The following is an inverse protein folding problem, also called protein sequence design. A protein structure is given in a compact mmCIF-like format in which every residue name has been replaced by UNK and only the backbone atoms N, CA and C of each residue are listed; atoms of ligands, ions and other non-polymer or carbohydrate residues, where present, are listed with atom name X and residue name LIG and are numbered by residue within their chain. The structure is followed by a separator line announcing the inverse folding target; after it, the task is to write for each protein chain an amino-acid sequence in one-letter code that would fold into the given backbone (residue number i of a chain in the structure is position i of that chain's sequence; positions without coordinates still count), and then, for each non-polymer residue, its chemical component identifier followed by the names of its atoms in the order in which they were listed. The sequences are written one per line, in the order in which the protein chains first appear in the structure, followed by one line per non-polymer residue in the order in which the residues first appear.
data_IF_737317821240
#
_entry.id   IF_737317821240
#
_cell.length_a   1.000
_cell.length_b   1.000
_cell.length_c   1.000
_cell.angle_alpha   90.00
_cell.angle_beta   90.00
_cell.angle_gamma   90.00
#
_symmetry.space_group_name_H-M   'P 1'
#
loop_
_entity.id
_entity.type
_entity.pdbx_description
1 polymer ?
#
# COMPACT_ATOMS: atom_id res chain seq x y z
N UNK A 1 -24.30 23.71 -30.19
CA UNK A 1 -23.63 22.58 -30.00
C UNK A 1 -22.71 22.15 -29.84
N UNK A 2 -21.55 22.43 -31.20
CA UNK A 2 -20.10 21.76 -31.23
C UNK A 2 -19.18 22.07 -29.47
N UNK A 3 -19.75 23.07 -29.26
CA UNK A 3 -18.67 23.43 -27.94
C UNK A 3 -18.98 22.81 -26.53
N UNK A 4 -20.59 22.58 -26.60
CA UNK A 4 -20.98 21.73 -25.36
C UNK A 4 -20.48 20.07 -25.43
N UNK A 5 -20.60 19.46 -26.65
CA UNK A 5 -19.77 18.43 -26.89
C UNK A 5 -18.58 18.30 -26.16
N UNK A 6 -17.69 19.47 -26.42
CA UNK A 6 -16.01 19.55 -26.34
C UNK A 6 -16.17 19.57 -24.49
N UNK A 7 -17.00 20.74 -23.70
CA UNK A 7 -17.12 20.96 -22.36
C UNK A 7 -17.44 19.40 -21.61
N UNK A 8 -18.50 18.57 -22.47
CA UNK A 8 -18.31 17.28 -21.63
C UNK A 8 -17.67 16.14 -22.14
N UNK A 9 -17.06 16.01 -22.82
CA UNK A 9 -15.05 15.44 -23.11
C UNK A 9 -14.70 15.56 -22.18
N UNK A 10 -14.30 17.11 -22.07
CA UNK A 10 -13.58 17.42 -20.79
C UNK A 10 -13.64 17.08 -19.25
N UNK A 11 -15.14 17.56 -19.17
CA UNK A 11 -16.05 17.41 -18.17
C UNK A 11 -15.65 15.54 -17.26
N UNK A 12 -15.85 14.43 -18.48
CA UNK A 12 -15.64 12.93 -18.32
C UNK A 12 -13.93 12.88 -18.01
N UNK A 13 -13.18 13.63 -18.81
CA UNK A 13 -11.78 13.20 -19.05
C UNK A 13 -11.26 13.39 -17.57
N UNK A 14 -12.05 14.36 -16.47
CA UNK A 14 -11.29 14.91 -15.30
C UNK A 14 -11.97 13.42 -14.13
N UNK A 15 -12.78 12.87 -14.52
CA UNK A 15 -13.51 11.86 -13.51
C UNK A 15 -12.77 10.59 -13.56
N UNK A 16 -11.98 10.85 -14.18
CA UNK A 16 -10.93 9.07 -14.71
C UNK A 16 -9.92 9.27 -13.75
N UNK A 17 -9.63 10.00 -12.76
CA UNK A 17 -7.98 10.03 -12.31
C UNK A 17 -8.21 10.21 -10.55
N UNK A 18 -8.99 9.64 -9.96
CA UNK A 18 -9.40 9.55 -9.09
C UNK A 18 -9.76 7.58 -8.79
N UNK A 19 -9.34 6.66 -9.91
CA UNK A 19 -9.88 5.59 -9.37
C UNK A 19 -8.78 4.75 -8.61
N UNK A 20 -9.61 3.74 -7.79
CA UNK A 20 -8.88 3.01 -7.23
C UNK A 20 -8.48 1.38 -7.81
N UNK A 21 -7.08 1.30 -8.10
CA UNK A 21 -6.45 0.55 -8.50
C UNK A 21 -5.95 -0.76 -7.60
N UNK A 22 -6.89 -2.18 -7.83
CA UNK A 22 -6.63 -3.09 -7.12
C UNK A 22 -6.06 -3.88 -7.85
N UNK A 23 -4.97 -4.41 -6.90
CA UNK A 23 -4.14 -5.66 -7.11
C UNK A 23 -3.54 -6.68 -6.64
N UNK A 24 -3.94 -7.86 -6.94
CA UNK A 24 -3.98 -9.24 -6.24
C UNK A 24 -2.73 -9.56 -6.62
N UNK A 25 -1.61 -10.45 -5.25
CA UNK A 25 -0.81 -11.19 -5.44
C UNK A 25 -0.63 -11.80 -4.26
N UNK A 26 0.35 -13.01 -4.34
CA UNK A 26 0.55 -14.31 -3.50
C UNK A 26 2.21 -13.98 -2.83
N UNK A 27 2.23 -14.41 -1.67
CA UNK A 27 3.64 -15.09 -1.36
C UNK A 27 3.43 -15.82 -0.90
N UNK A 28 4.72 -16.91 -1.22
CA UNK A 28 4.82 -18.57 -1.06
C UNK A 28 5.82 -18.60 0.24
N UNK A 29 5.43 -19.43 1.53
CA UNK A 29 6.06 -19.74 2.48
C UNK A 29 5.87 -21.08 2.19
N UNK A 30 6.99 -22.50 2.94
CA UNK A 30 6.76 -23.70 2.74
C UNK A 30 5.52 -24.22 2.15
N UNK A 31 5.77 -24.09 0.24
CA UNK A 31 4.58 -24.24 -0.25
C UNK A 31 3.68 -23.52 -0.21
N UNK A 32 3.12 -23.27 0.72
CA UNK A 32 1.71 -22.33 0.65
C UNK A 32 1.69 -20.77 -0.38
N UNK A 33 0.82 -20.63 0.15
CA UNK A 33 0.35 -19.22 -0.86
C UNK A 33 -0.25 -18.66 -0.13
N UNK A 34 -0.09 -17.40 0.61
CA UNK A 34 -0.93 -16.21 0.95
C UNK A 34 -1.14 -15.23 0.30
N UNK A 35 -2.35 -14.62 0.39
CA UNK A 35 -2.96 -13.27 -0.48
C UNK A 35 -2.50 -12.11 0.03
N UNK A 36 -2.01 -11.86 -0.94
CA UNK A 36 -1.84 -10.08 -0.97
C UNK A 36 -2.18 -9.25 -1.76
N UNK A 37 -3.22 -8.09 -1.01
CA UNK A 37 -3.94 -7.10 -2.03
C UNK A 37 -3.44 -5.65 -1.33
N UNK A 38 -2.85 -5.69 -2.48
CA UNK A 38 -2.84 -3.51 -3.25
C UNK A 38 -4.35 -3.03 -3.54
N UNK A 39 -4.80 -2.06 -2.31
CA UNK A 39 -5.46 -0.99 -3.11
C UNK A 39 -4.83 0.59 -3.00
N UNK A 40 -4.72 0.67 -4.29
CA UNK A 40 -3.98 2.26 -4.91
C UNK A 40 -4.77 2.84 -5.22
N UNK A 41 -4.84 3.77 -4.45
CA UNK A 41 -5.84 5.32 -4.63
C UNK A 41 -5.03 6.70 -4.76
N UNK A 42 -5.11 7.32 -6.04
CA UNK A 42 -4.35 8.38 -6.78
C UNK A 42 -3.26 7.89 -7.56
N UNK A 43 -2.58 9.26 -8.40
CA UNK A 43 -1.55 9.28 -9.16
C UNK A 43 -0.43 8.27 -7.98
N UNK A 44 1.10 7.83 -8.91
CA UNK A 44 2.16 7.58 -8.84
C UNK A 44 2.89 8.76 -8.07
N UNK A 45 3.11 9.04 -7.00
CA UNK A 45 3.77 10.51 -6.39
C UNK A 45 5.00 9.74 -5.77
N UNK A 46 6.04 10.12 -5.99
CA UNK A 46 7.71 9.79 -5.16
C UNK A 46 7.38 9.25 -3.44
N UNK A 47 6.61 10.12 -3.33
CA UNK A 47 6.34 10.07 -1.28
C UNK A 47 4.92 9.58 -1.44
N UNK A 48 4.16 8.72 -1.95
CA UNK A 48 2.80 7.96 -1.46
C UNK A 48 2.48 7.66 -0.37
N UNK A 49 2.22 7.92 0.62
CA UNK A 49 1.91 7.17 1.79
C UNK A 49 1.56 5.62 1.93
N UNK A 50 1.95 4.49 2.43
CA UNK A 50 2.01 3.14 2.84
C UNK A 50 1.38 2.58 3.61
N UNK A 51 0.49 1.61 3.41
CA UNK A 51 0.02 1.06 5.12
C UNK A 51 0.04 -0.47 4.89
N UNK A 52 0.45 -1.19 5.78
CA UNK A 52 0.12 -2.32 5.67
C UNK A 52 -0.34 -2.93 6.73
N UNK A 53 -1.58 -3.88 6.51
CA UNK A 53 -2.76 -4.47 7.12
C UNK A 53 -2.69 -5.71 6.99
N UNK A 54 -2.20 -6.47 8.28
CA UNK A 54 -2.04 -8.16 8.66
C UNK A 54 -3.47 -8.46 9.37
N UNK A 55 -4.06 -9.51 8.44
CA UNK A 55 -5.24 -10.09 8.99
C UNK A 55 -5.54 -11.40 8.91
N UNK A 56 -6.40 -12.03 9.43
CA UNK A 56 -6.80 -13.56 9.48
C UNK A 56 -7.64 -13.82 8.03
N UNK A 57 -7.53 -14.62 7.38
CA UNK A 57 -7.61 -15.07 5.85
C UNK A 57 -9.60 -14.63 6.02
N UNK A 58 -10.10 -15.24 6.64
CA UNK A 58 -11.53 -15.42 7.20
C UNK A 58 -12.08 -13.68 7.15
N UNK A 59 -11.40 -12.90 7.65
CA UNK A 59 -11.60 -11.30 7.79
C UNK A 59 -10.87 -10.49 6.75
N UNK A 60 -10.37 -10.83 5.70
CA UNK A 60 -10.23 -10.32 4.28
C UNK A 60 -11.09 -9.35 3.87
N UNK A 61 -11.95 -9.73 3.56
CA UNK A 61 -13.47 -8.96 2.88
C UNK A 61 -13.93 -7.39 4.06
N UNK A 62 -13.51 -8.08 5.46
CA UNK A 62 -14.66 -7.11 6.08
C UNK A 62 -13.23 -6.08 5.62
N UNK A 63 -11.95 -6.18 5.94
CA UNK A 63 -10.88 -4.98 6.30
C UNK A 63 -10.91 -4.41 4.87
N UNK A 64 -10.71 -5.45 3.38
CA UNK A 64 -11.00 -4.49 2.21
C UNK A 64 -12.16 -3.55 2.28
N UNK A 65 -13.07 -3.99 2.67
CA UNK A 65 -14.37 -2.73 2.41
C UNK A 65 -14.24 -2.09 3.23
N UNK A 66 -14.04 -2.51 4.63
CA UNK A 66 -13.67 -1.41 6.06
C UNK A 66 -12.75 0.13 5.20
N UNK A 67 -11.29 -0.75 4.78
CA UNK A 67 -10.64 0.36 3.97
C UNK A 67 -10.94 1.57 2.83
N UNK A 68 -11.92 0.48 1.96
CA UNK A 68 -12.90 1.31 0.93
C UNK A 68 -13.61 2.45 1.73
N UNK A 69 -14.48 2.13 2.69
CA UNK A 69 -15.79 3.15 3.28
C UNK A 69 -15.21 3.95 3.97
N UNK A 70 -13.69 3.71 4.41
CA UNK A 70 -13.16 4.81 5.22
C UNK A 70 -12.43 5.60 4.22
N UNK A 71 -11.83 5.34 3.40
CA UNK A 71 -10.82 6.29 2.21
C UNK A 71 -12.33 7.20 1.67
N UNK A 72 -13.22 6.64 1.35
CA UNK A 72 -14.82 7.52 0.80
C UNK A 72 -15.07 8.48 1.86
N UNK A 73 -15.16 8.33 3.46
CA UNK A 73 -15.24 9.26 4.02
C UNK A 73 -14.42 10.22 4.39
N UNK A 74 -13.37 10.13 4.20
CA UNK A 74 -11.95 10.99 4.42
C UNK A 74 -11.00 11.09 3.62
N UNK A 75 -11.51 11.16 2.28
CA UNK A 75 -11.08 11.41 1.24
C UNK A 75 -9.20 11.62 1.05
N UNK A 76 -8.77 10.19 1.63
CA UNK A 76 -7.55 10.10 1.40
C UNK A 76 -6.68 10.10 0.08
N UNK A 77 -7.18 11.53 -0.13
CA UNK A 77 -6.47 11.10 -2.02
C UNK A 77 -5.27 10.32 -2.83
N UNK A 78 -4.16 10.05 -1.87
CA UNK A 78 -3.01 9.79 -2.37
C UNK A 78 -2.62 7.96 -1.29
N UNK A 79 -2.86 7.14 -0.86
CA UNK A 79 -2.13 6.17 -0.46
C UNK A 79 -2.51 4.84 -0.90
N UNK A 80 -1.40 3.88 -0.56
CA UNK A 80 -1.26 2.35 -1.40
C UNK A 80 -1.79 1.76 0.19
N UNK A 81 -2.78 0.79 0.57
CA UNK A 81 -3.03 0.28 1.34
C UNK A 81 -2.83 -1.44 0.93
N UNK A 82 -1.85 -1.69 1.73
CA UNK A 82 -1.68 -3.48 1.58
C UNK A 82 -2.38 -4.11 2.40
N UNK A 83 -2.67 -5.43 2.21
CA UNK A 83 -3.65 -6.22 2.87
C UNK A 83 -2.82 -7.53 2.86
N UNK A 84 -2.40 -8.20 3.68
CA UNK A 84 -2.02 -9.54 3.73
C UNK A 84 -3.15 -10.28 5.01
N UNK A 85 -3.08 -11.15 3.91
CA UNK A 85 -4.22 -11.94 4.30
C UNK A 85 -3.69 -14.16 5.13
N UNK A 86 -3.16 -13.96 6.62
CA UNK A 86 -2.94 -15.21 6.61
C UNK A 86 -3.90 -16.25 7.01
N UNK A 87 -3.56 -17.33 7.34
CA UNK A 87 -4.54 -18.74 7.58
C UNK A 87 -3.91 -18.30 9.10
N UNK A 88 -5.67 -18.51 10.20
CA UNK A 88 -5.10 -18.18 11.60
C UNK A 88 -4.92 -17.23 12.00
N UNK A 89 -4.54 -16.02 11.08
CA UNK A 89 -3.73 -14.64 11.43
C UNK A 89 -2.70 -14.79 12.81
N UNK A 90 -2.66 -14.01 13.29
CA UNK A 90 -1.33 -13.74 14.06
C UNK A 90 -0.87 -15.32 14.95
N UNK A 91 -1.71 -16.47 15.20
CA UNK A 91 -1.90 -17.42 15.57
C UNK A 91 -1.10 -18.44 14.80
N UNK A 92 -0.82 -18.23 13.13
CA UNK A 92 -0.34 -18.98 12.04
C UNK A 92 0.92 -19.62 12.48
N UNK A 93 1.45 -20.69 12.74
CA UNK A 93 3.00 -21.07 13.11
C UNK A 93 4.17 -20.14 12.43
N UNK A 94 3.86 -19.60 10.89
CA UNK A 94 4.48 -19.15 10.37
C UNK A 94 4.47 -17.64 9.88
N UNK A 95 3.78 -17.63 11.16
CA UNK A 95 3.24 -15.74 11.18
C UNK A 95 4.36 -14.80 10.58
N UNK A 96 5.69 -14.97 11.46
CA UNK A 96 6.35 -14.00 11.43
C UNK A 96 6.93 -14.39 9.86
N UNK A 97 7.36 -15.27 9.63
CA UNK A 97 8.21 -15.39 8.10
C UNK A 97 7.26 -14.97 7.20
N UNK A 98 5.57 -15.02 7.51
CA UNK A 98 4.84 -14.77 6.17
C UNK A 98 4.86 -13.16 6.23
N UNK A 99 5.45 -12.81 7.14
CA UNK A 99 4.87 -11.58 7.36
C UNK A 99 6.29 -10.53 6.67
N UNK A 100 7.76 -11.17 7.13
CA UNK A 100 8.75 -10.46 6.55
C UNK A 100 8.91 -10.83 4.99
N UNK A 101 8.55 -11.99 4.14
CA UNK A 101 8.59 -12.25 2.67
C UNK A 101 7.31 -11.54 2.26
N UNK A 102 6.32 -10.92 2.51
CA UNK A 102 5.47 -9.94 2.39
C UNK A 102 5.83 -8.41 2.50
N UNK A 103 6.62 -8.39 3.50
CA UNK A 103 7.16 -6.81 3.49
C UNK A 103 8.43 -6.67 2.42
N UNK A 104 9.27 -7.64 2.24
CA UNK A 104 9.84 -7.87 0.82
C UNK A 104 9.57 -7.55 -0.40
N UNK A 105 8.51 -8.37 -0.27
CA UNK A 105 7.59 -8.15 -1.51
C UNK A 105 6.78 -6.69 -1.99
N UNK A 106 6.72 -6.36 -1.02
CA UNK A 106 6.03 -4.24 -1.30
C UNK A 106 7.06 -3.97 -1.48
N UNK A 107 8.17 -4.20 -0.24
CA UNK A 107 9.44 -3.16 -0.79
C UNK A 107 10.22 -3.22 -1.98
N UNK A 108 10.19 -4.70 -2.67
CA UNK A 108 10.84 -4.46 -3.95
C UNK A 108 10.12 -3.84 -4.97
N UNK A 109 8.48 -4.11 -4.76
CA UNK A 109 7.47 -3.79 -5.74
C UNK A 109 7.59 -2.26 -5.88
N UNK A 110 7.33 -1.56 -4.91
CA UNK A 110 7.85 -0.15 -4.32
C UNK A 110 8.78 0.79 -5.15
N UNK A 111 10.49 0.02 -5.23
CA UNK A 111 11.37 0.30 -4.68
C UNK A 111 11.22 0.57 -6.89
N UNK A 112 10.83 -1.06 -7.37
CA UNK A 112 10.38 -0.74 -9.17
C UNK A 112 9.68 0.34 -9.78
N UNK A 113 9.19 1.19 -8.79
CA UNK A 113 8.06 1.94 -9.06
C UNK A 113 8.62 3.59 -8.54
N UNK A 114 10.11 3.19 -7.84
CA UNK A 114 10.85 4.77 -7.41
C UNK A 114 9.69 5.16 -6.31
N UNK A 115 9.17 4.19 -5.32
CA UNK A 115 8.16 5.24 -4.38
C UNK A 115 9.22 4.55 -3.14
N UNK A 116 8.20 5.42 -1.74
CA UNK A 116 9.14 4.93 -0.53
C UNK A 116 8.87 3.91 -0.16
N UNK A 117 9.73 2.94 1.24
CA UNK A 117 9.32 1.51 1.16
C UNK A 117 8.97 1.53 3.20
N UNK A 118 8.66 0.07 3.32
CA UNK A 118 8.18 -0.01 4.54
C UNK A 118 9.76 -0.25 5.67
N UNK A 119 10.91 -0.91 4.94
CA UNK A 119 11.96 -1.71 5.91
C UNK A 119 12.96 -0.91 5.22
N UNK A 120 13.02 -0.82 4.16
CA UNK A 120 14.23 -0.09 3.40
C UNK A 120 14.08 1.60 3.17
N UNK A 121 15.55 2.36 4.15
CA UNK A 121 15.68 3.03 4.01
C UNK A 121 15.75 4.36 2.69
N UNK A 122 15.49 5.49 2.13
CA UNK A 122 16.12 6.02 0.93
C UNK A 122 16.20 7.15 1.42
N UNK A 123 17.74 8.10 0.12
CA UNK A 123 17.67 9.26 -0.03
C UNK A 123 17.27 9.69 -1.21
N UNK A 124 16.80 10.70 -1.33
CA UNK A 124 16.81 11.71 -3.06
C UNK A 124 17.88 12.54 -3.02
N UNK A 125 18.48 12.48 -4.05
CA UNK A 125 20.12 13.31 -4.40
C UNK A 125 19.43 14.10 -5.46
N UNK A 126 19.79 15.31 -6.17
CA UNK A 126 20.08 15.96 -7.23
C UNK A 126 21.22 15.52 -8.14
N UNK A 127 21.24 15.24 -9.31
CA UNK A 127 21.96 14.52 -9.83
C UNK A 127 22.32 15.72 -11.18
N UNK A 128 23.62 16.54 -10.82
CA UNK A 128 23.96 17.31 -11.94
C UNK A 128 24.11 17.20 -13.44
N UNK A 129 24.85 15.63 -13.58
CA UNK A 129 25.01 15.11 -14.96
C UNK A 129 23.83 15.35 -15.94
N UNK A 130 22.58 14.36 -15.09
CA UNK A 130 21.57 14.92 -16.06
C UNK A 130 20.35 15.27 -15.61
N UNK A 131 20.67 16.12 -14.92
CA UNK A 131 19.65 17.27 -14.02
C UNK A 131 18.29 17.11 -13.28
N UNK A 132 18.14 15.63 -13.20
CA UNK A 132 17.37 14.82 -12.70
C UNK A 132 17.64 14.61 -11.09
N UNK A 133 16.60 14.40 -10.07
CA UNK A 133 16.10 13.91 -8.78
C UNK A 133 16.19 12.49 -8.66
N UNK A 134 16.84 11.46 -8.42
CA UNK A 134 17.86 9.90 -8.11
C UNK A 134 17.15 9.78 -6.37
N UNK A 135 17.09 8.71 -6.50
CA UNK A 135 16.46 7.85 -5.48
C UNK A 135 17.33 7.11 -5.12
N UNK A 136 18.21 6.73 -3.88
CA UNK A 136 19.39 5.57 -3.29
C UNK A 136 18.27 4.81 -2.46
N UNK A 137 18.81 3.50 -2.49
CA UNK A 137 18.25 2.73 -1.16
C UNK A 137 18.89 1.88 -0.59
N UNK A 138 18.93 2.31 0.29
CA UNK A 138 19.98 1.66 1.62
C UNK A 138 20.04 0.19 2.29
N UNK A 139 19.75 -0.66 1.27
CA UNK A 139 19.13 -2.29 1.61
C UNK A 139 20.19 -2.59 2.84
N UNK A 140 21.36 -2.37 3.47
CA UNK A 140 21.61 -2.84 4.22
C UNK A 140 21.65 -2.47 5.61
N UNK A 141 20.24 -1.14 6.01
CA UNK A 141 20.16 -0.66 6.83
C UNK A 141 18.23 -0.84 7.30
N UNK A 142 18.26 -2.20 6.98
CA UNK A 142 17.08 -2.23 6.87
C UNK A 142 16.03 -1.98 8.38
N UNK A 143 14.85 -1.20 8.43
CA UNK A 143 14.02 -0.96 9.55
C UNK A 143 13.35 -2.42 10.33
N UNK A 144 13.49 -2.41 11.54
CA UNK A 144 12.93 -3.86 12.18
C UNK A 144 11.68 -3.57 12.19
N UNK A 145 11.12 -4.61 12.37
CA UNK A 145 9.56 -4.32 12.17
C UNK A 145 8.98 -3.73 12.95
N UNK A 146 9.39 -4.09 14.65
CA UNK A 146 8.80 -3.87 15.23
C UNK A 146 8.94 -2.28 15.94
N UNK A 147 9.61 -1.59 14.11
CA UNK A 147 9.53 0.14 14.41
C UNK A 147 8.84 0.97 13.60
N UNK A 148 8.54 -0.23 12.34
CA UNK A 148 7.63 -0.11 11.11
C UNK A 148 6.27 0.69 11.77
N UNK A 149 5.99 2.32 11.58
CA UNK A 149 4.98 2.73 11.97
C UNK A 149 3.60 2.38 11.45
N UNK A 150 3.74 1.86 10.21
CA UNK A 150 2.41 1.95 9.21
C UNK A 150 1.90 0.47 9.36
N UNK A 151 2.83 -0.33 10.07
CA UNK A 151 2.42 -1.89 9.69
C UNK A 151 1.06 -2.03 10.90
N UNK A 152 -0.04 -2.17 10.95
CA UNK A 152 -1.23 -2.92 11.61
C UNK A 152 -1.33 -4.28 11.81
N UNK A 153 -0.56 -5.27 12.65
CA UNK A 153 -1.38 -6.17 12.88
C UNK A 153 -2.39 -6.86 13.37
N UNK A 154 -2.91 -7.86 13.48
CA UNK A 154 -4.73 -8.57 13.70
C UNK A 154 -5.48 -7.16 13.89
N UNK A 155 -5.75 -6.66 12.87
CA UNK A 155 -6.76 -5.50 12.85
C UNK A 155 -8.17 -6.16 11.97
N UNK A 156 -8.42 -7.22 12.60
CA UNK A 156 -10.00 -8.08 12.68
C UNK A 156 -10.67 -7.62 13.79
N UNK A 157 -10.32 -7.25 14.80
CA UNK A 157 -11.34 -6.66 15.68
C UNK A 157 -11.23 -5.08 15.92
N UNK A 158 -10.48 -4.23 15.49
CA UNK A 158 -10.02 -2.79 15.27
C UNK A 158 -10.44 -2.31 14.55
N UNK A 159 -10.96 -1.10 15.01
CA UNK A 159 -11.60 -0.05 13.78
C UNK A 159 -10.30 0.65 12.88
N UNK A 160 -10.76 0.53 11.34
CA UNK A 160 -9.27 0.76 10.40
C UNK A 160 -9.71 2.19 10.19
N UNK A 161 -10.87 2.86 10.69
CA UNK A 161 -10.68 4.21 10.65
C UNK A 161 -9.88 4.95 10.96
N UNK A 162 -9.95 4.41 12.33
CA UNK A 162 -9.47 4.56 13.86
C UNK A 162 -7.38 4.46 13.41
N UNK A 163 -7.10 3.76 12.74
CA UNK A 163 -5.74 3.46 12.63
C UNK A 163 -5.48 4.10 11.31
N UNK A 164 -6.76 4.75 10.24
CA UNK A 164 -5.85 5.92 9.37
C UNK A 164 -5.78 7.12 9.39
N UNK A 165 -6.33 7.24 10.40
CA UNK A 165 -7.10 8.81 11.38
C UNK A 165 -4.86 8.85 11.93
N UNK A 166 -4.75 8.26 13.06
CA UNK A 166 -3.57 8.45 14.02
C UNK A 166 -2.55 8.97 13.33
N UNK A 167 -2.08 9.06 11.59
CA UNK A 167 -0.88 9.42 11.30
C UNK A 167 -1.41 10.52 10.06
N UNK A 168 -2.22 11.31 9.89
CA UNK A 168 -2.68 12.81 9.57
C UNK A 168 -2.39 13.49 10.21
#
# INVERSE_FOLDING_TARGET
MKHLLLFLILFFSTQLYAQLEVTSDTITVDGKNYGLTLLSYGKHSKSKPLKLFVCAKKDFYKVDKNIQECYKNHKIEYTDFYILSIEGGNTNPYFNQILEKGLNKIDETRMSKKLSTLQIQYKEYYNEADKTWKIVYDKNNLTEISKIKNLYQDISTKNICKLLKQSL
#
